data_IF_690388050008
#
_entry.id   IF_690388050008
#
_cell.length_a   1.000
_cell.length_b   1.000
_cell.length_c   1.000
_cell.angle_alpha   90.00
_cell.angle_beta   90.00
_cell.angle_gamma   90.00
#
_symmetry.space_group_name_H-M   'P 1'
#
loop_
_entity.id
_entity.type
_entity.pdbx_description
1 polymer ?
#
# COMPACT_ATOMS: atom_id res chain seq x y z
N UNK A 1 -11.77 8.95 12.38
CA UNK A 1 -11.07 7.44 12.12
C UNK A 1 -9.27 7.99 11.38
N UNK A 2 -8.37 7.03 12.14
CA UNK A 2 -6.78 7.63 11.26
C UNK A 2 -6.72 7.14 10.33
N UNK A 3 -5.61 7.91 9.51
CA UNK A 3 -5.50 7.29 8.42
C UNK A 3 -4.75 5.64 8.38
N UNK A 4 -4.15 5.26 9.51
CA UNK A 4 -3.84 4.08 9.89
C UNK A 4 -5.25 2.91 9.67
N UNK A 5 -6.35 3.34 9.85
CA UNK A 5 -7.74 3.00 9.70
C UNK A 5 -7.95 2.59 8.84
N UNK A 6 -7.81 3.51 8.17
CA UNK A 6 -8.29 3.58 6.51
C UNK A 6 -7.09 2.46 6.06
N UNK A 7 -5.84 2.42 6.18
CA UNK A 7 -4.96 1.27 5.12
C UNK A 7 -5.71 0.12 5.38
N UNK A 8 -6.59 -0.18 6.37
CA UNK A 8 -7.14 -1.22 7.11
C UNK A 8 -5.61 -1.98 7.58
N UNK A 9 -4.59 -1.56 8.28
CA UNK A 9 -3.46 -1.90 9.15
C UNK A 9 -3.75 -1.38 10.53
N UNK A 10 -3.83 -2.75 11.51
CA UNK A 10 -3.23 -2.65 12.70
C UNK A 10 -2.16 -2.24 12.76
N UNK A 11 -1.53 -2.03 13.89
CA UNK A 11 0.02 -2.37 14.52
C UNK A 11 -0.42 -3.75 14.76
N UNK A 12 1.21 -4.43 14.42
CA UNK A 12 1.09 -5.60 15.19
C UNK A 12 1.79 -5.53 16.65
N UNK A 13 0.93 -5.95 17.48
CA UNK A 13 0.71 -6.25 18.65
C UNK A 13 1.74 -7.28 19.24
N UNK A 14 2.03 -8.25 17.75
CA UNK A 14 2.62 -9.82 18.02
C UNK A 14 3.91 -9.62 17.10
N UNK A 15 4.75 -10.59 16.88
CA UNK A 15 5.34 -10.81 16.03
C UNK A 15 5.25 -11.23 14.93
N UNK A 16 5.03 -10.58 13.96
CA UNK A 16 4.80 -11.09 12.22
C UNK A 16 5.10 -12.39 11.81
N UNK A 17 4.28 -13.21 11.64
CA UNK A 17 4.52 -14.47 10.79
C UNK A 17 4.30 -14.39 9.35
N UNK A 18 4.66 -15.39 8.64
CA UNK A 18 4.31 -15.63 7.54
C UNK A 18 3.16 -15.72 7.11
N UNK A 19 2.17 -16.29 7.53
CA UNK A 19 0.45 -16.05 7.96
C UNK A 19 0.02 -15.00 7.81
N UNK A 20 0.97 -13.97 8.99
CA UNK A 20 0.17 -12.45 9.08
C UNK A 20 0.65 -11.72 8.25
N UNK A 21 1.97 -11.79 7.31
CA UNK A 21 1.99 -11.02 5.88
C UNK A 21 1.28 -11.44 4.88
N UNK A 22 1.00 -12.64 4.82
CA UNK A 22 -0.54 -12.78 3.90
C UNK A 22 -1.80 -12.14 3.73
N UNK A 23 -1.94 -12.20 5.44
CA UNK A 23 -3.05 -11.57 5.74
C UNK A 23 -3.00 -9.94 5.24
N UNK A 24 -1.76 -9.59 5.58
CA UNK A 24 -1.46 -7.81 5.34
C UNK A 24 -1.83 -7.55 3.70
N UNK A 25 -1.19 -8.74 2.97
CA UNK A 25 -1.57 -8.61 1.64
C UNK A 25 -2.94 -8.42 1.16
N UNK A 26 -3.54 -8.55 1.67
CA UNK A 26 -5.32 -9.13 1.26
C UNK A 26 -6.29 -8.09 2.18
N UNK A 27 -5.89 -6.92 1.56
CA UNK A 27 -7.04 -6.07 2.23
C UNK A 27 -8.35 -6.59 2.00
N UNK A 28 -8.96 -6.09 2.65
CA UNK A 28 -10.73 -6.26 2.54
C UNK A 28 -11.40 -5.34 1.73
N UNK A 29 -11.59 -5.63 0.47
CA UNK A 29 -12.30 -4.70 -0.51
C UNK A 29 -13.17 -3.31 0.19
N UNK A 30 -14.12 -3.75 1.32
CA UNK A 30 -14.45 -2.59 1.63
C UNK A 30 -13.77 -1.54 2.59
N UNK A 31 -12.28 -2.04 2.87
CA UNK A 31 -11.88 -1.03 3.72
C UNK A 31 -10.95 -0.24 2.60
N UNK A 32 -10.70 -0.65 1.18
CA UNK A 32 -10.18 0.08 -0.07
C UNK A 32 -11.25 0.97 -0.48
N UNK A 33 -12.54 0.15 -0.53
CA UNK A 33 -13.96 1.28 -0.90
C UNK A 33 -14.13 2.54 0.08
N UNK A 34 -13.70 2.33 1.25
CA UNK A 34 -14.00 3.49 2.19
C UNK A 34 -12.75 4.20 2.12
N UNK A 35 -11.81 3.96 1.55
CA UNK A 35 -10.59 4.98 1.33
C UNK A 35 -10.93 5.73 0.10
N UNK A 36 -11.48 4.80 -0.57
CA UNK A 36 -11.44 5.94 -2.04
C UNK A 36 -12.90 6.52 -1.69
N UNK A 37 -13.52 6.62 -1.25
CA UNK A 37 -15.05 7.16 -0.65
C UNK A 37 -14.19 8.30 0.17
N UNK A 38 -13.76 8.41 0.90
CA UNK A 38 -12.97 9.60 1.99
C UNK A 38 -12.37 10.53 1.27
N UNK A 39 -11.36 9.64 0.02
CA UNK A 39 -10.48 10.78 -0.56
C UNK A 39 -11.36 11.70 -1.54
N UNK A 40 -12.62 11.15 -2.05
CA UNK A 40 -13.42 12.02 -2.98
C UNK A 40 -14.06 12.92 -2.00
N UNK A 41 -14.70 12.45 -0.42
CA UNK A 41 -15.66 13.30 0.27
C UNK A 41 -14.46 14.39 0.88
N UNK A 42 -13.11 14.15 0.94
CA UNK A 42 -12.44 14.87 2.14
C UNK A 42 -11.22 15.91 0.92
N UNK A 43 -11.46 15.01 -0.01
CA UNK A 43 -9.92 16.18 -0.73
C UNK A 43 -10.36 16.79 -2.24
N UNK A 44 -11.62 15.76 -2.95
CA UNK A 44 -11.71 16.15 -4.30
C UNK A 44 -13.15 16.63 -4.12
N UNK A 45 -13.87 16.24 -3.32
CA UNK A 45 -15.50 16.46 -3.53
C UNK A 45 -16.00 16.29 -5.03
N UNK A 46 -15.40 14.96 -5.24
CA UNK A 46 -16.32 14.52 -6.75
C UNK A 46 -16.38 13.02 -6.33
N UNK A 47 -18.33 12.83 -7.68
CA UNK A 47 -18.31 11.69 -6.78
C UNK A 47 -17.86 10.52 -7.28
N UNK A 48 -18.58 8.94 -6.68
CA UNK A 48 -17.75 7.85 -7.02
C UNK A 48 -17.70 7.65 -8.53
N UNK A 49 -16.75 7.09 -9.27
CA UNK A 49 -16.61 6.84 -10.64
C UNK A 49 -15.70 5.12 -10.33
N UNK A 50 -16.55 4.54 -11.00
CA UNK A 50 -16.34 2.73 -11.35
C UNK A 50 -15.11 2.61 -11.76
N UNK A 51 -14.51 3.09 -12.52
CA UNK A 51 -13.71 3.21 -13.34
C UNK A 51 -12.28 3.62 -12.70
N UNK A 52 -12.26 4.82 -12.38
CA UNK A 52 -11.24 5.49 -11.15
C UNK A 52 -11.17 4.49 -9.87
N UNK A 53 -12.33 3.40 -9.18
CA UNK A 53 -12.19 2.99 -8.13
C UNK A 53 -11.57 1.86 -8.48
N UNK A 54 -11.80 1.10 -9.79
CA UNK A 54 -11.10 0.03 -10.21
C UNK A 54 -9.40 0.14 -10.21
N UNK A 55 -8.94 1.34 -10.58
CA UNK A 55 -7.75 1.80 -10.89
C UNK A 55 -7.03 1.76 -9.16
N UNK A 56 -7.65 2.90 -8.61
CA UNK A 56 -7.50 2.83 -7.25
C UNK A 56 -7.52 1.80 -6.42
N UNK A 57 -8.14 0.76 -6.52
CA UNK A 57 -8.08 -0.39 -5.59
C UNK A 57 -6.77 -0.96 -6.45
N UNK A 58 -5.98 -1.29 -7.42
CA UNK A 58 -5.37 -2.07 -7.89
C UNK A 58 -4.06 -1.54 -7.28
N UNK A 59 -4.13 -0.08 -7.48
CA UNK A 59 -2.74 0.50 -6.98
C UNK A 59 -2.62 0.22 -5.56
N UNK A 60 -3.60 0.94 -4.85
CA UNK A 60 -3.16 0.47 -3.36
C UNK A 60 -3.21 -0.95 -2.80
N UNK A 61 -3.38 -1.62 -3.64
CA UNK A 61 -2.99 -3.15 -3.22
C UNK A 61 -1.67 -3.42 -3.10
N UNK A 62 -1.23 -2.54 -4.66
CA UNK A 62 0.60 -2.91 -5.10
C UNK A 62 1.13 -2.02 -3.78
N UNK A 63 0.99 -0.75 -3.37
CA UNK A 63 1.26 0.03 -2.41
C UNK A 63 1.59 -0.58 -1.08
N UNK A 64 0.45 -1.61 -0.69
CA UNK A 64 0.64 -2.54 0.22
C UNK A 64 1.65 -3.55 0.45
N UNK A 65 0.93 -3.88 -0.79
CA UNK A 65 2.58 -4.86 -1.36
C UNK A 65 3.94 -4.48 -1.15
N UNK A 66 4.02 -3.41 -1.47
CA UNK A 66 5.71 -2.61 -1.17
C UNK A 66 6.08 -2.86 -0.28
N UNK A 67 4.69 -2.00 0.62
CA UNK A 67 4.80 -1.90 2.49
C UNK A 67 5.95 -3.02 2.68
N UNK A 68 4.91 -4.21 2.62
CA UNK A 68 5.11 -5.57 3.13
C UNK A 68 6.70 -5.68 2.74
N UNK A 69 6.77 -5.95 1.81
CA UNK A 69 8.09 -6.36 0.72
C UNK A 69 9.51 -5.44 1.71
N UNK A 70 9.30 -3.75 1.21
CA UNK A 70 10.46 -3.08 2.00
C UNK A 70 10.36 -3.44 3.93
N UNK A 71 9.53 -3.82 4.14
CA UNK A 71 9.63 -4.03 5.58
C UNK A 71 10.21 -5.42 5.95
N UNK A 72 10.08 -6.76 4.91
CA UNK A 72 10.88 -7.47 5.08
C UNK A 72 12.17 -7.48 4.74
N UNK A 73 12.68 -6.54 3.77
CA UNK A 73 13.61 -6.03 3.28
C UNK A 73 14.81 -5.49 4.91
N UNK A 74 14.15 -5.43 5.36
CA UNK A 74 14.81 -4.35 6.79
C UNK A 74 14.72 -5.44 7.86
N UNK A 75 14.82 -6.89 7.66
CA UNK A 75 14.25 -7.32 8.66
C UNK A 75 15.59 -8.48 8.75
N UNK A 76 16.29 -8.69 9.98
CA UNK A 76 17.29 -9.24 10.45
C UNK A 76 17.05 -11.02 10.72
N UNK A 77 15.72 -10.96 10.81
CA UNK A 77 15.18 -12.92 11.27
C UNK A 77 14.48 -13.08 10.49
N UNK A 78 14.03 -13.22 8.95
CA UNK A 78 13.41 -13.57 7.88
C UNK A 78 14.58 -13.44 6.81
N UNK A 79 14.39 -14.36 5.80
CA UNK A 79 15.14 -14.34 4.79
C UNK A 79 14.18 -13.84 3.49
N UNK A 80 14.96 -12.48 2.97
CA UNK A 80 14.17 -11.89 2.04
C UNK A 80 13.95 -12.28 0.82
N UNK A 81 14.41 -13.04 0.46
CA UNK A 81 14.17 -13.53 -1.00
C UNK A 81 13.39 -14.66 -0.46
N UNK A 82 14.02 -15.47 -0.26
CA UNK A 82 12.44 -16.49 0.28
C UNK A 82 11.19 -16.31 0.38
N UNK A 83 11.35 -15.06 1.90
CA UNK A 83 9.88 -14.36 1.72
C UNK A 83 9.25 -13.81 1.32
N UNK A 84 10.22 -13.09 0.04
CA UNK A 84 9.35 -12.14 -1.21
C UNK A 84 8.86 -13.17 -2.86
N UNK A 85 9.78 -14.56 -2.83
CA UNK A 85 8.90 -15.06 -3.27
C UNK A 85 8.00 -15.70 -3.12
N UNK A 86 8.15 -16.45 -2.18
CA UNK A 86 6.60 -16.54 -1.45
C UNK A 86 5.56 -15.64 -1.76
N UNK A 87 5.29 -15.01 -1.06
CA UNK A 87 4.45 -13.94 -0.77
C UNK A 87 3.88 -13.47 -2.49
N UNK A 88 5.10 -13.03 -3.82
CA UNK A 88 4.85 -13.35 -4.80
C UNK A 88 3.81 -14.16 -5.83
N UNK A 89 4.41 -15.40 -5.15
CA UNK A 89 3.37 -16.43 -5.64
C UNK A 89 2.64 -16.25 -5.00
N UNK A 90 1.63 -16.33 -3.63
CA UNK A 90 0.45 -15.99 -3.54
C UNK A 90 -0.23 -14.67 -4.05
N UNK A 91 0.16 -13.80 -4.12
CA UNK A 91 -0.14 -12.63 -4.72
C UNK A 91 -0.41 -13.02 -6.90
N UNK A 92 0.08 -13.29 -7.01
CA UNK A 92 -0.16 -13.67 -9.00
C UNK A 92 -0.82 -15.21 -9.02
N UNK A 93 -1.24 -15.35 -8.03
CA UNK A 93 -2.48 -16.57 -8.62
C UNK A 93 -3.96 -15.67 -8.39
N UNK A 94 -3.69 -14.53 -7.62
CA UNK A 94 -4.82 -13.80 -7.44
C UNK A 94 -4.83 -12.77 -8.51
N UNK A 95 -3.73 -11.60 -8.76
CA UNK A 95 -3.63 -11.29 -9.52
C UNK A 95 -2.21 -10.58 -10.06
N UNK A 96 -1.61 -10.67 -11.21
CA UNK A 96 -0.31 -10.61 -11.71
C UNK A 96 -0.03 -9.21 -11.99
N UNK A 97 -1.24 -8.19 -12.01
CA UNK A 97 -0.78 -6.80 -12.51
C UNK A 97 -0.55 -6.06 -11.33
N UNK A 98 -0.69 -6.54 -9.55
CA UNK A 98 0.27 -5.80 -8.40
C UNK A 98 1.18 -5.84 -8.55
N UNK A 99 1.78 -7.04 -8.90
CA UNK A 99 3.52 -7.39 -8.86
C UNK A 99 4.25 -6.54 -9.85
N UNK A 100 3.36 -6.34 -11.14
CA UNK A 100 4.00 -5.79 -11.99
C UNK A 100 3.60 -3.86 -11.81
N UNK A 101 3.06 -3.34 -10.91
CA UNK A 101 2.84 -2.13 -10.48
C UNK A 101 3.64 -1.96 -9.32
N UNK A 102 4.30 -2.73 -8.35
CA UNK A 102 4.85 -2.95 -7.39
C UNK A 102 6.49 -2.95 -8.26
N UNK A 103 6.79 -3.82 -8.96
CA UNK A 103 8.62 -3.62 -9.88
C UNK A 103 8.35 -1.87 -10.56
N UNK A 104 7.26 -1.62 -11.64
CA UNK A 104 7.48 -0.78 -12.44
C UNK A 104 7.16 0.78 -11.85
N UNK A 105 5.92 1.08 -10.71
CA UNK A 105 5.74 2.14 -9.79
C UNK A 105 6.64 2.15 -8.59
N UNK A 106 6.05 1.50 -7.94
CA UNK A 106 5.84 1.22 -6.02
C UNK A 106 7.26 1.16 -5.76
N UNK A 107 7.90 0.60 -6.33
CA UNK A 107 9.57 -0.17 -5.29
C UNK A 107 10.69 1.38 -6.05
N UNK A 108 10.49 1.54 -7.73
CA UNK A 108 11.36 3.17 -7.82
C UNK A 108 10.81 4.17 -6.73
N UNK A 109 8.95 4.28 -6.45
CA UNK A 109 8.78 5.39 -5.81
C UNK A 109 9.28 5.31 -4.20
N UNK A 110 9.51 4.12 -3.70
CA UNK A 110 10.11 3.94 -2.76
C UNK A 110 11.43 4.23 -2.38
N UNK A 111 12.05 3.73 -3.20
CA UNK A 111 13.73 4.10 -3.52
C UNK A 111 14.12 4.84 -3.39
N UNK A 112 13.47 6.35 -3.44
CA UNK A 112 13.81 7.28 -3.93
C UNK A 112 13.97 7.99 -5.32
N UNK A 113 13.60 6.81 -6.47
CA UNK A 113 14.00 7.10 -7.64
C UNK A 113 12.64 7.84 -8.24
N UNK A 114 13.04 8.85 -8.62
CA UNK A 114 11.42 10.03 -9.05
C UNK A 114 10.21 10.56 -8.27
N UNK A 115 9.15 10.25 -8.77
CA UNK A 115 8.18 11.07 -7.91
C UNK A 115 7.63 9.81 -6.28
N UNK A 116 7.19 10.39 -5.23
CA UNK A 116 7.17 9.45 -4.02
C UNK A 116 5.41 8.94 -4.61
N UNK A 117 5.59 7.60 -3.19
CA UNK A 117 4.54 7.06 -3.74
C UNK A 117 3.06 7.85 -3.88
N UNK A 118 2.80 8.63 -2.78
CA UNK A 118 1.41 9.30 -2.84
C UNK A 118 1.97 10.52 -3.85
N UNK A 119 2.67 10.90 -4.86
CA UNK A 119 2.54 11.32 -6.51
C UNK A 119 2.40 10.66 -7.07
N UNK A 120 2.53 9.49 -6.81
CA UNK A 120 2.51 8.51 -8.36
C UNK A 120 1.20 8.13 -8.01
N UNK A 121 0.58 7.66 -7.17
CA UNK A 121 -1.12 7.47 -6.86
C UNK A 121 -1.82 8.53 -7.22
N UNK A 122 -1.63 9.82 -7.11
CA UNK A 122 -2.04 10.68 -7.19
C UNK A 122 -2.17 10.75 -9.30
N UNK A 123 -1.25 10.95 -9.49
CA UNK A 123 -1.11 10.71 -11.30
C UNK A 123 -1.46 9.94 -11.90
N UNK A 124 -1.48 8.91 -11.14
CA UNK A 124 -1.96 7.21 -12.03
C UNK A 124 -3.46 7.85 -11.84
N UNK A 125 -3.94 7.70 -10.48
CA UNK A 125 -5.19 7.32 -10.48
C UNK A 125 -6.32 8.60 -9.57
N UNK A 126 -5.71 9.83 -10.49
CA UNK A 126 -6.62 11.09 -9.52
C UNK A 126 -6.15 12.38 -10.58
N UNK A 127 -5.23 11.93 -11.83
CA UNK A 127 -4.84 12.99 -12.70
C UNK A 127 -4.61 14.47 -12.05
N UNK A 128 -3.43 14.30 -10.93
CA UNK A 128 -3.04 14.93 -10.25
C UNK A 128 -3.85 16.23 -9.06
N UNK A 129 -4.85 15.86 -9.36
CA UNK A 129 -5.98 16.68 -8.34
C UNK A 129 -5.77 16.57 -6.92
N UNK A 130 -5.40 15.43 -6.21
CA UNK A 130 -5.01 15.86 -4.82
C UNK A 130 -4.24 16.73 -4.45
N UNK A 131 -4.84 17.20 -3.11
CA UNK A 131 -3.88 18.40 -2.69
C UNK A 131 -2.71 18.19 -2.29
N UNK A 132 -2.08 19.06 -1.84
CA UNK A 132 -0.68 18.34 -1.66
C UNK A 132 -0.27 18.03 0.08
N UNK A 133 -1.87 18.84 0.95
CA UNK A 133 -2.19 18.06 2.12
C UNK A 133 -2.70 16.58 2.12
N UNK A 134 -3.37 15.95 1.14
CA UNK A 134 -3.57 14.93 1.38
C UNK A 134 -2.43 13.95 0.82
N UNK A 135 -1.28 14.65 -0.03
CA UNK A 135 -0.11 13.88 -0.38
C UNK A 135 1.29 13.49 0.90
N UNK A 136 0.63 14.71 1.61
CA UNK A 136 1.80 14.41 2.77
C UNK A 136 1.33 13.99 3.84
N UNK A 137 -0.15 13.71 4.04
CA UNK A 137 -0.76 13.08 4.79
C UNK A 137 -0.56 11.47 4.79
N UNK A 138 -0.70 10.71 2.88
CA UNK A 138 -0.56 9.82 2.47
C UNK A 138 1.00 9.27 3.07
N UNK A 139 1.62 9.92 3.00
CA UNK A 139 3.38 9.43 2.56
C UNK A 139 4.03 9.45 3.88
N UNK A 140 3.15 10.60 5.00
CA UNK A 140 3.49 9.85 6.44
C UNK A 140 2.87 8.60 6.80
N UNK A 141 1.40 8.67 6.24
CA UNK A 141 0.71 7.40 6.88
C UNK A 141 1.86 6.20 6.14
N UNK A 142 2.28 6.36 5.39
CA UNK A 142 2.88 5.33 4.86
C UNK A 142 4.63 5.19 5.26
N UNK A 143 4.57 6.33 5.83
CA UNK A 143 6.19 5.89 6.47
C UNK A 143 5.49 4.96 7.81
N UNK A 144 4.97 5.28 8.77
CA UNK A 144 4.61 5.30 9.66
C UNK A 144 4.08 3.42 9.58
N UNK A 145 2.97 2.95 8.69
CA UNK A 145 3.25 1.73 8.35
C UNK A 145 4.05 1.07 8.37
N UNK A 146 5.19 1.38 7.38
CA UNK A 146 6.17 0.61 7.30
C UNK A 146 7.52 0.66 8.21
N UNK A 147 6.90 1.21 9.40
CA UNK A 147 7.85 1.72 10.62
C UNK A 147 7.38 0.26 11.68
N UNK A 148 5.88 0.47 11.65
CA UNK A 148 5.15 -0.23 12.24
C UNK A 148 5.17 -2.01 12.22
N UNK A 149 5.40 -2.43 10.49
CA UNK A 149 5.71 -3.23 10.13
C UNK A 149 7.49 -3.88 10.50
N UNK A 150 8.09 -3.14 10.47
CA UNK A 150 9.46 -3.55 10.65
C UNK A 150 9.81 -3.77 12.28
N UNK A 151 9.43 -3.27 13.30
CA UNK A 151 8.96 -3.31 14.58
C UNK A 151 8.32 -4.77 14.83
N UNK A 152 7.36 -4.91 14.22
CA UNK A 152 6.82 -6.16 13.96
C UNK A 152 7.69 -7.17 13.60
N UNK A 153 8.58 -7.02 12.66
CA UNK A 153 9.44 -8.43 12.08
C UNK A 153 10.42 -8.32 13.37
N UNK A 154 10.87 -8.18 14.21
CA UNK A 154 12.22 -8.20 15.34
C UNK A 154 11.85 -9.27 15.72
#
# INVERSE_FOLDING_TARGET
>A
MGLLDLFGFTPPKEKLTKAKLVNYLTVEEEHIKDTYNSLLKNHLNTDYNEEQYSKFRMHWRAICTQMVFAAIAKSSTIDYFEMKNYLEEQIMKKDREIIILVNTRYNPAYSGVGPDIASVLNYECFNNELSVEALLEFNSGFALIHQTMVEGLK
#
